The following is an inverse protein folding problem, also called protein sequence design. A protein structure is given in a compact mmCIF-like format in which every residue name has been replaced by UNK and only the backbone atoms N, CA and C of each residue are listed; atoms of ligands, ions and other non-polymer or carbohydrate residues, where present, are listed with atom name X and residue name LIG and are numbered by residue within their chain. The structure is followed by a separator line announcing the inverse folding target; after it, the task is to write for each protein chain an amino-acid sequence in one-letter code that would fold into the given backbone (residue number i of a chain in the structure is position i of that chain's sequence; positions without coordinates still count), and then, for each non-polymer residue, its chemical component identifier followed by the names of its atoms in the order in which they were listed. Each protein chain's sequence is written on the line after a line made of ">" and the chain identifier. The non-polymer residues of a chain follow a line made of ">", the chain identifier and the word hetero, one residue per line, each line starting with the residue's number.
data_IF_333588857784
#
_entry.id   IF_333588857784
#
_cell.length_a   1.000
_cell.length_b   1.000
_cell.length_c   1.000
_cell.angle_alpha   90.00
_cell.angle_beta   90.00
_cell.angle_gamma   90.00
#
_symmetry.space_group_name_H-M   'P 1'
#
loop_
_entity.id
_entity.type
_entity.pdbx_description
1 polymer ?
#
# COMPACT_ATOMS: atom_id res chain seq x y z
N UNK A 1 69.02 -47.07 -35.93
CA UNK A 1 67.23 -46.94 -35.83
C UNK A 1 66.76 -46.46 -34.85
N UNK A 2 66.38 -44.75 -35.61
CA UNK A 2 66.09 -43.58 -34.36
C UNK A 2 64.80 -43.83 -34.87
N UNK A 3 63.99 -44.01 -33.92
CA UNK A 3 62.54 -43.55 -33.36
C UNK A 3 62.40 -42.28 -32.89
N UNK A 4 62.30 -41.30 -33.36
CA UNK A 4 61.65 -39.69 -33.21
C UNK A 4 60.32 -39.82 -32.37
N UNK A 5 60.44 -39.33 -31.17
CA UNK A 5 58.46 -38.89 -30.74
C UNK A 5 58.13 -37.48 -30.62
N UNK A 6 57.16 -37.15 -31.78
CA UNK A 6 56.99 -36.23 -32.00
C UNK A 6 55.73 -35.90 -30.46
N UNK A 7 56.21 -35.54 -29.75
CA UNK A 7 54.85 -34.76 -28.54
C UNK A 7 54.13 -33.59 -29.02
N UNK A 8 53.09 -33.49 -29.38
CA UNK A 8 52.17 -32.41 -29.83
C UNK A 8 51.58 -31.61 -27.93
N UNK A 9 52.12 -31.00 -27.96
CA UNK A 9 51.53 -30.09 -26.93
C UNK A 9 50.04 -29.54 -27.04
N UNK A 10 49.06 -30.44 -26.24
CA UNK A 10 47.70 -29.53 -26.38
C UNK A 10 47.48 -28.43 -25.73
N UNK A 11 46.82 -27.47 -26.61
CA UNK A 11 46.79 -25.76 -25.76
C UNK A 11 45.57 -26.28 -24.62
N UNK A 12 45.55 -26.25 -23.66
CA UNK A 12 44.91 -26.27 -22.46
C UNK A 12 43.71 -25.07 -22.77
N UNK A 13 42.00 -24.97 -23.28
CA UNK A 13 41.59 -24.02 -23.15
C UNK A 13 41.37 -23.70 -21.72
N UNK A 14 41.59 -22.56 -20.97
CA UNK A 14 41.07 -21.95 -19.58
C UNK A 14 39.54 -21.77 -19.83
N UNK A 15 38.96 -22.48 -19.20
CA UNK A 15 36.95 -22.26 -18.85
C UNK A 15 37.18 -21.52 -18.13
N UNK A 16 36.78 -20.20 -18.25
CA UNK A 16 36.53 -19.08 -17.65
C UNK A 16 35.40 -19.75 -16.71
N UNK A 17 35.12 -20.18 -15.64
CA UNK A 17 34.16 -20.13 -14.84
C UNK A 17 33.29 -19.09 -14.31
N UNK A 18 32.80 -18.65 -15.38
CA UNK A 18 31.77 -17.19 -14.88
C UNK A 18 31.17 -17.94 -13.49
N UNK A 19 31.21 -17.08 -12.49
CA UNK A 19 30.56 -17.43 -11.45
C UNK A 19 28.77 -16.46 -11.46
N UNK A 20 27.86 -17.76 -10.68
CA UNK A 20 26.51 -17.15 -11.69
C UNK A 20 26.41 -15.63 -10.97
N UNK A 21 25.62 -14.66 -12.27
CA UNK A 21 25.54 -13.24 -11.63
C UNK A 21 24.43 -13.01 -10.46
N UNK A 22 25.09 -12.71 -9.56
CA UNK A 22 24.19 -12.80 -8.46
C UNK A 22 22.76 -11.94 -8.60
N UNK A 23 21.81 -12.38 -8.48
CA UNK A 23 20.17 -11.82 -8.73
C UNK A 23 19.81 -10.88 -7.53
N UNK A 24 19.47 -9.76 -7.88
CA UNK A 24 18.40 -9.16 -6.75
C UNK A 24 16.77 -9.69 -6.42
N UNK A 25 16.84 -10.77 -6.98
CA UNK A 25 15.58 -11.36 -6.64
C UNK A 25 16.59 -12.26 -5.56
N UNK A 26 15.60 -12.47 -4.03
CA UNK A 26 15.52 -13.07 -2.96
C UNK A 26 14.68 -13.75 -2.84
N UNK A 27 13.76 -13.88 -3.41
CA UNK A 27 11.89 -14.66 -2.97
C UNK A 27 11.15 -14.17 -4.39
N UNK A 28 10.21 -15.34 -4.43
CA UNK A 28 9.28 -14.54 -5.17
C UNK A 28 8.20 -15.93 -5.38
N UNK A 29 6.99 -15.60 -4.30
CA UNK A 29 6.23 -15.79 -3.71
C UNK A 29 4.44 -15.41 -3.82
N UNK A 30 3.77 -16.73 -4.03
CA UNK A 30 2.14 -16.34 -3.81
C UNK A 30 1.44 -15.97 -2.69
N UNK A 31 1.18 -14.99 -2.84
CA UNK A 31 0.43 -14.39 -1.54
C UNK A 31 -1.09 -14.24 -1.62
N UNK A 32 -1.61 -14.55 -0.72
CA UNK A 32 -2.99 -14.11 -0.34
C UNK A 32 -3.41 -12.67 -0.34
N UNK A 33 -5.26 -12.46 -0.16
CA UNK A 33 -5.71 -11.35 0.06
C UNK A 33 -4.83 -10.02 0.82
N UNK A 34 -4.22 -10.96 2.27
CA UNK A 34 -3.20 -9.99 2.57
C UNK A 34 -2.24 -9.95 1.92
N UNK A 35 -0.95 -9.50 1.21
CA UNK A 35 -0.31 -9.26 1.13
C UNK A 35 1.25 -9.70 2.31
N UNK A 36 2.32 -10.11 2.19
CA UNK A 36 3.55 -10.28 2.91
C UNK A 36 3.82 -9.32 3.08
N UNK A 37 4.53 -8.85 3.92
CA UNK A 37 5.16 -7.28 4.11
C UNK A 37 6.93 -7.78 4.95
N UNK A 38 7.61 -6.92 4.72
CA UNK A 38 8.70 -6.71 6.02
C UNK A 38 8.94 -5.26 6.42
N UNK A 39 9.19 -5.53 7.37
CA UNK A 39 9.33 -4.46 8.48
C UNK A 39 10.18 -2.96 7.40
N UNK A 40 9.40 -1.99 7.79
CA UNK A 40 8.82 -1.39 8.45
C UNK A 40 7.37 -1.73 8.41
N UNK A 41 6.84 -2.08 7.28
CA UNK A 41 5.28 -2.14 6.92
C UNK A 41 4.52 -3.64 7.52
N UNK A 42 4.00 -3.49 8.27
CA UNK A 42 2.72 -4.62 8.40
C UNK A 42 1.90 -5.37 7.89
N UNK A 43 1.20 -4.67 7.16
CA UNK A 43 0.04 -4.83 6.44
C UNK A 43 0.44 -4.50 5.10
N UNK A 44 -0.57 -5.15 4.29
CA UNK A 44 -0.78 -4.65 3.11
C UNK A 44 -2.36 -5.34 2.39
N UNK A 45 -2.86 -4.92 1.63
CA UNK A 45 -3.92 -5.53 1.28
C UNK A 45 -4.50 -4.31 -0.25
N UNK A 46 -5.14 -5.40 -1.10
CA UNK A 46 -5.42 -4.53 -2.35
C UNK A 46 -6.94 -4.96 -2.61
N UNK A 47 -7.89 -3.70 -2.40
CA UNK A 47 -9.10 -3.60 -2.91
C UNK A 47 -9.36 -3.42 -4.31
N UNK A 48 -9.92 -4.21 -5.09
CA UNK A 48 -9.95 -4.56 -6.41
C UNK A 48 -11.51 -4.38 -6.81
N UNK A 49 -12.68 -3.38 -6.59
CA UNK A 49 -13.63 -4.00 -6.42
C UNK A 49 -14.72 -3.09 -7.99
N UNK A 50 -15.46 -4.12 -8.46
CA UNK A 50 -16.08 -3.67 -10.18
C UNK A 50 -17.49 -3.44 -9.79
N UNK A 51 -18.25 -2.81 -8.83
CA UNK A 51 -19.33 -2.51 -7.95
C UNK A 51 -20.12 -2.10 -9.16
N UNK A 52 -21.66 -2.39 -9.20
CA UNK A 52 -22.29 -1.88 -9.87
C UNK A 52 -23.20 -0.47 -9.78
N UNK A 53 -23.70 0.41 -10.39
CA UNK A 53 -24.31 1.10 -10.19
C UNK A 53 -24.84 1.28 -8.85
N UNK A 54 -25.25 2.36 -8.27
CA UNK A 54 -25.57 3.11 -6.64
C UNK A 54 -27.03 2.96 -6.56
N UNK A 55 -27.06 2.49 -5.77
CA UNK A 55 -28.89 3.02 -5.27
C UNK A 55 -28.94 4.15 -4.33
N UNK A 56 -29.72 5.03 -4.04
CA UNK A 56 -30.53 6.36 -3.44
C UNK A 56 -29.68 6.55 -2.24
N UNK A 57 -29.31 5.36 -1.70
CA UNK A 57 -28.27 4.87 -0.23
C UNK A 57 -26.61 4.99 -0.51
N UNK A 58 -25.86 4.84 -1.99
CA UNK A 58 -24.83 4.87 -2.29
C UNK A 58 -24.45 3.55 -1.97
N UNK A 59 -25.05 2.37 -1.74
CA UNK A 59 -24.68 1.04 -1.88
C UNK A 59 -24.98 0.72 -2.96
N UNK A 60 -24.94 -0.98 -3.46
CA UNK A 60 -25.28 -1.70 -4.19
C UNK A 60 -26.86 -1.86 -5.55
N UNK A 61 -27.01 -1.48 -6.28
CA UNK A 61 -28.31 -0.98 -7.47
C UNK A 61 -28.59 -2.62 -7.16
N UNK A 62 -28.02 -4.16 -6.75
CA UNK A 62 -28.62 -5.25 -6.53
C UNK A 62 -28.73 -5.75 -5.46
N UNK A 63 -29.22 -6.96 -5.45
CA UNK A 63 -29.78 -7.93 -4.19
C UNK A 63 -28.28 -8.21 -3.35
N UNK A 64 -28.40 -7.85 -2.24
CA UNK A 64 -27.15 -8.41 -1.90
C UNK A 64 -27.52 -10.30 -0.95
N UNK A 65 -28.45 -10.35 -1.90
CA UNK A 65 -29.08 -12.10 -1.70
C UNK A 65 -27.83 -12.94 -1.66
N UNK A 66 -27.38 -13.93 -0.60
CA UNK A 66 -26.27 -14.66 -0.52
C UNK A 66 -24.93 -14.11 -0.63
N UNK A 67 -24.86 -12.65 -0.31
CA UNK A 67 -23.53 -12.31 1.09
C UNK A 67 -23.60 -12.60 2.34
N UNK A 68 -22.11 -12.58 3.11
CA UNK A 68 -22.57 -12.51 4.29
C UNK A 68 -21.79 -10.84 4.52
N UNK A 69 -23.17 -10.00 4.92
CA UNK A 69 -23.03 -8.61 5.12
C UNK A 69 -22.54 -8.47 6.82
N UNK A 70 -21.78 -7.91 6.71
CA UNK A 70 -20.63 -7.58 7.85
C UNK A 70 -19.40 -8.32 8.00
N UNK A 71 -19.31 -9.36 6.79
CA UNK A 71 -17.82 -10.04 6.35
C UNK A 71 -18.05 -10.80 5.06
N UNK A 72 -18.43 -10.16 4.15
CA UNK A 72 -18.26 -10.16 2.87
C UNK A 72 -17.41 -9.78 2.03
N UNK A 73 -16.19 -11.50 2.19
CA UNK A 73 -14.65 -10.84 1.62
C UNK A 73 -13.99 -12.06 0.92
N UNK A 74 -15.30 -12.68 0.06
CA UNK A 74 -14.94 -13.64 -0.96
C UNK A 74 -14.45 -13.22 -2.18
N UNK A 75 -12.89 -13.74 -2.26
CA UNK A 75 -12.20 -13.19 -3.24
C UNK A 75 -12.93 -13.93 -4.65
N UNK A 76 -13.61 -14.94 -5.35
CA UNK A 76 -14.74 -15.09 -6.17
C UNK A 76 -15.44 -13.51 -6.63
N UNK A 77 -16.00 -13.04 -5.99
CA UNK A 77 -16.99 -12.10 -5.73
C UNK A 77 -15.90 -11.00 -6.78
N UNK A 78 -16.58 -10.32 -7.84
CA UNK A 78 -15.95 -8.71 -8.63
C UNK A 78 -15.92 -7.45 -7.56
N UNK A 79 -17.19 -7.73 -6.60
CA UNK A 79 -16.72 -6.89 -5.64
C UNK A 79 -17.61 -7.27 -4.31
N UNK A 80 -17.05 -6.63 -3.45
CA UNK A 80 -17.48 -7.39 -1.85
C UNK A 80 -18.43 -6.05 -1.09
N UNK A 81 -18.67 -6.39 -0.30
CA UNK A 81 -19.65 -5.35 0.66
C UNK A 81 -18.36 -5.50 2.52
N UNK A 82 -17.38 -6.05 2.34
CA UNK A 82 -16.97 -5.85 3.20
C UNK A 82 -17.42 -6.55 4.99
N UNK A 83 -17.17 -5.28 5.34
CA UNK A 83 -18.28 -5.38 6.69
C UNK A 83 -19.55 -4.20 6.62
N UNK A 84 -19.74 -3.65 5.75
CA UNK A 84 -20.79 -2.22 5.39
C UNK A 84 -21.88 -2.92 5.09
N UNK A 85 -23.12 -2.70 5.66
CA UNK A 85 -24.16 -3.43 5.37
C UNK A 85 -25.24 -2.79 4.08
N UNK A 86 -24.89 -1.48 4.02
CA UNK A 86 -25.57 -0.51 2.75
C UNK A 86 -24.54 -0.38 2.06
N UNK A 87 -23.83 0.88 2.69
CA UNK A 87 -22.39 1.05 1.72
C UNK A 87 -21.36 -0.13 2.40
N UNK A 88 -20.53 -0.60 0.66
CA UNK A 88 -19.48 -1.14 1.14
C UNK A 88 -18.31 -0.18 1.89
N UNK A 89 -17.69 -1.16 3.07
CA UNK A 89 -16.67 -0.68 3.09
C UNK A 89 -16.70 -0.92 5.02
N UNK A 90 -15.60 -0.49 5.64
CA UNK A 90 -15.44 -0.45 7.05
C UNK A 90 -15.93 0.15 8.10
N UNK A 91 -17.36 0.04 8.60
CA UNK A 91 -17.75 1.01 9.37
C UNK A 91 -16.73 1.30 10.66
N UNK A 92 -17.39 2.42 11.90
CA UNK A 92 -16.44 2.45 12.75
C UNK A 92 -15.39 1.45 13.06
N UNK A 93 -14.06 1.40 13.51
CA UNK A 93 -13.15 0.44 13.97
C UNK A 93 -12.44 1.00 14.53
N UNK A 94 -11.40 0.69 15.61
CA UNK A 94 -10.39 1.35 16.33
C UNK A 94 -8.79 0.96 15.99
N UNK A 95 -7.80 2.06 15.68
CA UNK A 95 -6.29 1.32 15.85
C UNK A 95 -5.65 1.80 16.94
N UNK A 96 -4.75 1.28 17.04
CA UNK A 96 -3.34 2.06 18.02
C UNK A 96 -1.88 1.56 17.87
N UNK A 97 -1.07 2.40 17.53
CA UNK A 97 0.35 2.00 17.64
C UNK A 97 1.01 1.92 16.37
N UNK A 98 0.56 2.32 14.88
CA UNK A 98 1.34 2.27 13.52
C UNK A 98 0.10 2.96 13.24
N UNK A 99 0.70 3.17 11.85
CA UNK A 99 -0.56 4.54 10.48
C UNK A 99 -1.04 3.62 9.23
N UNK A 100 -1.76 4.25 8.62
CA UNK A 100 -2.62 3.68 7.96
C UNK A 100 -2.66 4.42 6.53
N UNK A 101 -2.16 3.86 5.25
CA UNK A 101 -1.53 4.69 4.46
C UNK A 101 -2.83 4.25 3.30
N UNK A 102 -3.76 4.70 3.15
CA UNK A 102 -5.01 4.64 1.81
C UNK A 102 -4.37 5.33 0.36
N UNK A 103 -3.81 4.34 0.03
CA UNK A 103 -3.68 5.19 -1.56
C UNK A 103 -5.27 4.75 -2.59
N UNK A 104 -6.06 5.51 -2.88
CA UNK A 104 -6.81 5.05 -3.97
C UNK A 104 -6.34 5.52 -4.81
N UNK A 105 -6.69 4.41 -6.03
CA UNK A 105 -6.18 4.74 -7.43
C UNK A 105 -7.37 5.07 -8.26
N UNK A 106 -8.52 4.61 -7.68
CA UNK A 106 -10.12 4.70 -8.76
C UNK A 106 -10.80 4.70 -7.64
N UNK A 107 -12.07 5.26 -7.84
CA UNK A 107 -12.81 5.59 -6.67
C UNK A 107 -13.39 6.24 -5.99
N UNK A 108 -14.05 5.96 -4.85
CA UNK A 108 -14.10 7.26 -3.63
C UNK A 108 -14.74 6.41 -2.01
N UNK A 109 -13.55 6.92 -1.25
CA UNK A 109 -13.41 7.17 -0.35
C UNK A 109 -14.00 8.06 0.68
N UNK A 110 -15.07 7.71 1.49
CA UNK A 110 -15.90 8.16 2.85
C UNK A 110 -14.86 8.07 4.07
N UNK A 111 -13.64 9.22 4.55
CA UNK A 111 -13.57 8.62 5.76
C UNK A 111 -13.89 9.67 6.84
N UNK A 112 -14.10 9.01 8.26
CA UNK A 112 -14.76 9.86 9.49
C UNK A 112 -13.93 8.96 10.81
N UNK A 113 -13.67 10.33 11.62
CA UNK A 113 -12.91 9.61 12.47
C UNK A 113 -13.19 10.69 14.48
N UNK A 114 -12.64 9.59 15.01
CA UNK A 114 -13.05 9.81 16.63
C UNK A 114 -12.28 11.06 16.67
N UNK A 115 -11.43 11.88 16.69
CA UNK A 115 -10.67 13.00 16.21
C UNK A 115 -11.22 14.02 15.90
N UNK A 116 -12.40 13.88 15.19
CA UNK A 116 -13.27 14.62 14.71
C UNK A 116 -13.08 15.39 13.47
N UNK A 117 -12.21 14.75 12.73
CA UNK A 117 -11.38 14.85 11.09
C UNK A 117 -13.02 13.98 10.24
N UNK A 118 -12.85 14.57 9.10
CA UNK A 118 -13.44 13.82 8.15
C UNK A 118 -12.96 13.99 6.78
N UNK A 119 -13.33 13.34 5.73
CA UNK A 119 -13.27 13.80 3.71
C UNK A 119 -13.62 12.75 3.09
N UNK A 120 -14.09 13.40 1.84
CA UNK A 120 -14.05 12.38 0.37
C UNK A 120 -12.94 12.82 0.22
N UNK A 121 -12.31 11.37 -0.57
CA UNK A 121 -10.56 11.48 -1.38
C UNK A 121 -10.93 10.28 -2.19
N UNK A 122 -10.32 10.12 -3.49
CA UNK A 122 -10.24 9.14 -4.51
C UNK A 122 -9.08 9.35 -5.74
N UNK A 123 -9.67 9.10 -6.34
CA UNK A 123 -8.78 8.97 -7.94
C UNK A 123 -7.19 9.56 -7.69
N UNK A 124 -6.75 9.30 -7.43
CA UNK A 124 -4.88 9.09 -6.97
C UNK A 124 -4.48 10.01 -6.05
N UNK A 125 -5.76 10.34 -4.50
CA UNK A 125 -5.32 10.75 -3.38
C UNK A 125 -4.68 9.69 -2.82
N UNK A 126 -4.11 10.33 -1.54
CA UNK A 126 -3.47 9.31 -0.36
C UNK A 126 -3.95 10.13 0.68
N UNK A 127 -4.31 9.21 1.26
CA UNK A 127 -5.21 9.49 2.98
C UNK A 127 -3.77 8.92 3.66
N UNK A 128 -3.14 9.72 4.88
CA UNK A 128 -2.49 9.40 5.57
C UNK A 128 -2.67 9.65 7.18
N UNK A 129 -3.23 8.12 8.20
CA UNK A 129 -3.74 8.59 9.47
C UNK A 129 -2.94 8.06 10.18
N UNK A 130 -1.94 8.65 11.57
CA UNK A 130 -1.66 7.96 12.31
C UNK A 130 -2.67 7.34 13.83
N UNK A 131 -2.57 6.72 14.16
CA UNK A 131 -3.77 6.04 14.72
C UNK A 131 -2.33 6.37 16.55
N UNK A 132 -1.39 6.22 16.32
CA UNK A 132 -1.09 6.85 17.49
C UNK A 132 -1.37 6.06 18.74
N UNK A 133 -1.37 6.78 19.67
CA UNK A 133 -2.04 6.61 21.15
C UNK A 133 -3.67 5.98 21.13
N UNK A 134 -4.45 6.25 19.78
CA UNK A 134 -5.30 5.29 19.45
C UNK A 134 -6.48 6.19 19.13
N UNK A 135 -7.41 5.57 17.62
CA UNK A 135 -7.79 6.20 17.16
C UNK A 135 -9.13 5.38 16.75
N UNK A 136 -9.96 5.71 16.49
CA UNK A 136 -11.34 5.36 15.87
C UNK A 136 -11.61 6.00 14.32
N UNK A 137 -12.04 5.06 13.38
CA UNK A 137 -12.18 5.67 12.20
C UNK A 137 -13.02 4.85 11.44
N UNK A 138 -13.94 5.00 10.53
CA UNK A 138 -14.77 4.75 9.45
C UNK A 138 -13.94 4.89 7.76
N UNK A 139 -13.87 3.80 7.33
CA UNK A 139 -13.72 4.20 5.68
C UNK A 139 -14.80 3.42 4.30
N UNK A 140 -15.92 4.16 4.30
CA UNK A 140 -16.46 3.86 3.46
C UNK A 140 -16.58 4.10 2.05
N UNK A 141 -17.54 3.30 1.44
CA UNK A 141 -17.06 3.08 -0.52
C UNK A 141 -18.08 3.68 -1.14
N UNK A 142 -18.23 5.24 -1.02
CA UNK A 142 -19.70 5.08 -1.86
C UNK A 142 -20.17 4.94 -3.54
N UNK A 143 -20.96 4.60 -3.72
CA UNK A 143 -21.18 4.55 -4.99
C UNK A 143 -22.05 5.93 -5.64
N UNK A 144 -21.44 6.27 -5.88
CA UNK A 144 -22.09 7.63 -6.52
C UNK A 144 -22.10 7.82 -7.77
N UNK A 145 -22.24 6.91 -8.52
CA UNK A 145 -22.50 6.44 -9.86
C UNK A 145 -23.94 5.82 -9.77
N UNK A 146 -24.63 6.56 -10.39
CA UNK A 146 -26.36 5.80 -10.52
C UNK A 146 -26.60 5.09 -11.59
N UNK A 147 -26.03 5.62 -13.24
CA UNK A 147 -25.92 5.23 -13.84
C UNK A 147 -25.14 4.38 -14.73
N UNK A 148 -24.12 3.85 -14.45
CA UNK A 148 -22.46 3.04 -14.38
C UNK A 148 -22.31 2.99 -13.43
N UNK A 149 -21.22 1.46 -13.29
CA UNK A 149 -20.11 0.62 -12.59
C UNK A 149 -19.48 1.78 -11.48
N UNK A 150 -19.07 1.52 -10.30
CA UNK A 150 -18.28 2.51 -9.52
C UNK A 150 -17.20 1.44 -9.44
N UNK A 151 -16.03 1.51 -10.22
CA UNK A 151 -15.18 0.88 -10.11
C UNK A 151 -14.13 1.37 -8.73
N UNK A 152 -13.88 0.44 -7.78
CA UNK A 152 -12.87 1.49 -6.47
C UNK A 152 -11.27 0.05 -6.46
N UNK A 153 -10.57 0.44 -6.67
CA UNK A 153 -8.85 0.55 -6.90
C UNK A 153 -8.10 1.00 -5.92
N UNK A 154 -8.27 0.74 -4.74
CA UNK A 154 -6.97 1.16 -3.65
C UNK A 154 -6.31 0.12 -2.76
N UNK A 155 -5.11 0.68 -2.01
CA UNK A 155 -4.26 0.21 -1.36
C UNK A 155 -4.40 0.45 -0.26
N UNK A 156 -4.80 -0.12 0.92
CA UNK A 156 -4.20 0.01 2.41
C UNK A 156 -3.17 -0.66 3.49
N UNK A 157 -2.51 0.06 3.39
CA UNK A 157 -0.93 -0.41 4.06
C UNK A 157 -0.87 0.41 5.61
N UNK A 158 -0.80 -0.94 6.50
CA UNK A 158 -0.08 0.09 7.70
C UNK A 158 1.44 -0.02 7.44
N UNK A 159 1.87 1.18 8.32
CA UNK A 159 3.21 1.56 8.52
C UNK A 159 3.60 1.73 9.67
N UNK A 160 4.57 0.67 10.26
CA UNK A 160 4.63 0.84 11.82
C UNK A 160 5.42 1.84 12.60
N UNK A 161 5.05 2.21 13.82
CA UNK A 161 5.76 3.42 14.51
C UNK A 161 6.61 2.43 15.01
N UNK A 162 8.29 3.68 15.64
CA UNK A 162 8.93 3.00 16.70
C UNK A 162 7.98 2.81 17.95
N UNK A 163 8.88 2.47 18.51
CA UNK A 163 8.28 2.16 20.24
C UNK A 163 8.17 3.63 20.85
N UNK A 164 9.31 4.59 20.56
CA UNK A 164 9.54 6.33 21.01
C UNK A 164 7.70 7.08 20.58
N UNK A 165 7.24 6.83 19.65
CA UNK A 165 6.31 7.34 18.85
C UNK A 165 5.38 6.50 18.67
N UNK A 166 4.95 5.27 19.19
CA UNK A 166 3.85 4.54 19.44
C UNK A 166 2.35 5.40 20.01
N UNK A 167 2.62 5.89 20.90
CA UNK A 167 1.63 6.69 21.45
C UNK A 167 1.83 8.44 21.83
N UNK A 168 2.27 8.53 20.15
CA UNK A 168 1.99 9.95 19.60
C UNK A 168 0.63 10.41 19.17
N UNK A 169 0.09 11.49 19.30
CA UNK A 169 -1.15 12.10 19.11
C UNK A 169 -1.79 11.76 17.89
N UNK A 170 -3.14 11.25 17.27
CA UNK A 170 -3.29 10.99 16.69
C UNK A 170 -3.38 11.67 15.51
N UNK A 171 -3.37 11.41 14.06
CA UNK A 171 -3.52 12.51 13.18
C UNK A 171 -3.69 12.54 12.02
N UNK A 172 -4.35 12.98 10.87
CA UNK A 172 -4.85 12.47 9.81
C UNK A 172 -4.34 13.85 8.64
N UNK A 173 -4.06 13.53 7.57
CA UNK A 173 -3.50 13.95 6.46
C UNK A 173 -3.44 13.55 5.20
N UNK A 174 -4.11 14.45 4.45
CA UNK A 174 -4.67 14.42 2.76
C UNK A 174 -3.42 14.78 1.91
N UNK A 175 -2.86 13.62 0.99
CA UNK A 175 -2.10 14.55 -0.17
C UNK A 175 -2.74 14.28 -1.00
N UNK A 176 -3.44 15.33 -2.11
CA UNK A 176 -4.33 15.16 -2.85
C UNK A 176 -3.09 14.66 -4.43
N UNK A 177 -3.98 13.94 -5.17
CA UNK A 177 -3.53 13.06 -6.39
C UNK A 177 -2.79 14.76 -7.03
N UNK A 178 -3.11 15.69 -7.20
CA UNK A 178 -2.32 16.56 -8.02
C UNK A 178 -0.76 16.97 -7.05
N UNK A 179 -0.82 16.75 -5.96
CA UNK A 179 0.68 16.65 -4.98
C UNK A 179 1.67 15.82 -4.81
N UNK A 180 1.33 14.30 -5.75
CA UNK A 180 1.61 13.25 -5.64
C UNK A 180 2.72 12.95 -7.24
N UNK A 181 4.26 13.17 -6.77
CA UNK A 181 4.65 13.31 -7.96
C UNK A 181 4.70 12.24 -9.08
N UNK A 182 4.08 12.10 -10.18
CA UNK A 182 4.37 11.28 -11.08
C UNK A 182 5.00 11.60 -12.46
N UNK A 183 6.38 10.73 -12.65
CA UNK A 183 7.12 10.85 -13.25
C UNK A 183 7.47 9.98 -14.64
N UNK A 184 7.58 10.69 -15.62
CA UNK A 184 8.01 9.98 -16.89
C UNK A 184 9.16 9.34 -16.42
N UNK A 185 9.41 7.97 -17.15
CA UNK A 185 10.44 7.39 -17.41
C UNK A 185 10.59 6.63 -18.57
N UNK A 186 11.71 6.62 -19.20
CA UNK A 186 11.96 5.87 -20.64
C UNK A 186 11.12 4.84 -21.05
N UNK A 187 10.68 3.74 -20.10
CA UNK A 187 10.45 2.61 -20.19
C UNK A 187 8.62 2.67 -19.34
N UNK A 188 8.11 3.41 -18.55
CA UNK A 188 7.19 3.56 -18.22
C UNK A 188 6.64 5.35 -17.64
N UNK A 189 6.12 5.05 -16.21
CA UNK A 189 5.94 6.10 -15.28
C UNK A 189 5.98 5.72 -14.02
N UNK A 190 6.67 6.81 -13.02
CA UNK A 190 6.14 6.33 -11.53
C UNK A 190 5.44 7.23 -10.63
N UNK A 191 5.01 6.70 -9.72
CA UNK A 191 3.93 7.47 -8.88
C UNK A 191 4.70 7.70 -7.41
N UNK A 192 5.42 8.84 -7.28
CA UNK A 192 6.16 8.71 -5.52
C UNK A 192 4.90 9.22 -4.25
N UNK A 193 4.40 7.87 -3.97
CA UNK A 193 3.70 7.94 -2.73
C UNK A 193 4.34 8.68 -1.64
N UNK A 194 5.47 8.17 -0.97
CA UNK A 194 6.75 8.76 -0.09
C UNK A 194 7.46 8.41 -0.28
N UNK A 195 8.46 8.70 0.17
CA UNK A 195 10.17 8.75 -0.06
C UNK A 195 10.59 9.42 -1.37
N UNK A 196 11.51 9.06 -1.89
CA UNK A 196 12.49 9.67 -2.83
C UNK A 196 12.43 8.42 -4.14
N UNK A 197 12.63 8.79 -5.37
CA UNK A 197 12.91 8.22 -6.66
C UNK A 197 14.23 9.04 -7.43
N UNK A 198 15.33 8.60 -7.03
CA UNK A 198 16.35 9.44 -7.98
C UNK A 198 16.22 11.24 -7.20
N UNK A 199 16.60 11.84 -7.82
CA UNK A 199 16.30 13.54 -7.61
C UNK A 199 14.52 13.80 -7.09
N UNK A 200 13.71 13.24 -7.40
CA UNK A 200 12.58 13.21 -7.45
C UNK A 200 11.88 12.99 -5.65
N UNK A 201 11.32 13.63 -4.93
CA UNK A 201 10.84 13.33 -3.73
C UNK A 201 9.30 13.78 -3.26
N UNK A 202 8.81 12.62 -2.48
CA UNK A 202 7.26 12.74 -2.98
C UNK A 202 6.92 14.13 -1.03
N UNK A 203 5.89 14.35 -1.23
CA UNK A 203 5.40 14.93 0.04
C UNK A 203 6.26 14.53 1.67
N UNK A 204 6.48 15.53 2.19
CA UNK A 204 6.85 14.68 3.43
C UNK A 204 5.79 14.18 4.38
N UNK A 205 6.39 12.82 4.75
CA UNK A 205 5.49 11.82 5.96
C UNK A 205 5.24 12.67 7.47
N UNK A 206 4.44 12.47 8.36
CA UNK A 206 4.15 12.79 9.05
C UNK A 206 5.25 12.91 10.14
N UNK A 207 5.30 13.91 11.28
CA UNK A 207 6.35 13.95 11.72
C UNK A 207 6.66 12.73 13.11
N UNK A 208 5.93 12.42 12.97
CA UNK A 208 6.12 10.81 14.12
C UNK A 208 6.17 9.27 13.39
N UNK A 209 6.31 9.76 12.08
CA UNK A 209 6.23 8.35 11.17
C UNK A 209 7.56 8.01 10.84
N UNK A 210 8.23 7.14 10.95
CA UNK A 210 8.84 6.43 10.39
C UNK A 210 9.44 7.13 8.63
N UNK A 211 8.73 7.23 8.27
CA UNK A 211 8.83 7.32 6.51
C UNK A 211 9.33 9.09 6.86
N UNK A 212 8.85 9.98 7.70
CA UNK A 212 9.88 11.50 8.03
C UNK A 212 11.06 11.31 7.83
N UNK A 213 11.76 10.46 7.80
CA UNK A 213 13.30 11.00 8.19
C UNK A 213 13.79 9.82 7.26
N UNK A 214 14.49 11.24 5.99
CA UNK A 214 15.03 10.65 4.62
C UNK A 214 15.69 9.30 5.20
N UNK A 215 16.91 9.40 5.80
CA UNK A 215 17.97 7.90 5.90
C UNK A 215 17.01 7.22 6.55
N UNK A 216 15.41 6.87 6.28
CA UNK A 216 15.02 5.75 6.94
C UNK A 216 14.33 4.81 5.37
N UNK A 217 14.64 5.88 4.00
CA UNK A 217 14.78 5.51 3.00
C UNK A 217 13.31 4.62 2.39
N UNK A 218 12.19 5.09 3.59
CA UNK A 218 10.47 4.65 3.25
C UNK A 218 10.50 5.01 1.99
N UNK A 219 9.98 4.00 1.14
CA UNK A 219 9.29 4.57 0.02
C UNK A 219 8.44 3.54 -0.24
N UNK A 220 7.01 4.19 -1.00
CA UNK A 220 6.04 3.75 -1.23
C UNK A 220 5.92 4.35 -2.62
N UNK A 221 6.01 2.98 -3.69
CA UNK A 221 5.64 3.22 -5.46
C UNK A 221 4.98 2.29 -6.14
N UNK A 222 4.03 3.44 -7.00
CA UNK A 222 3.60 2.82 -8.25
C UNK A 222 4.22 2.74 -9.00
N UNK A 223 4.94 1.67 -9.38
CA UNK A 223 5.37 1.98 -11.13
C UNK A 223 4.81 0.84 -12.46
N UNK A 224 4.24 2.10 -13.39
CA UNK A 224 3.51 1.32 -14.62
C UNK A 224 4.89 1.04 -15.70
N UNK A 225 5.13 0.04 -16.34
CA UNK A 225 6.03 -0.03 -17.17
C UNK A 225 5.44 -0.66 -18.67
N UNK A 226 5.51 0.33 -19.59
CA UNK A 226 5.01 0.43 -20.66
C UNK A 226 5.24 -0.92 -21.41
N UNK A 227 3.74 -1.36 -22.64
CA UNK A 227 4.29 -2.39 -23.06
C UNK A 227 5.73 -2.25 -23.98
N UNK A 228 6.16 -3.73 -23.99
CA UNK A 228 8.03 -3.67 -24.59
C UNK A 228 8.95 -2.77 -23.94
N UNK A 229 8.65 -1.88 -22.54
CA UNK A 229 9.57 -1.21 -22.03
C UNK A 229 10.35 -2.18 -20.81
N UNK A 230 11.18 -1.33 -20.02
CA UNK A 230 11.81 -1.64 -19.36
C UNK A 230 12.63 -0.32 -18.06
N UNK A 231 12.58 -0.42 -16.81
CA UNK A 231 12.69 0.14 -16.11
C UNK A 231 13.50 -0.16 -15.10
N UNK A 232 14.83 0.92 -14.59
CA UNK A 232 15.74 0.32 -13.74
C UNK A 232 15.32 0.85 -11.56
N UNK A 233 14.98 0.05 -11.07
CA UNK A 233 14.15 0.80 -9.71
C UNK A 233 16.06 1.01 -9.16
N UNK A 234 15.69 2.21 -8.46
CA UNK A 234 17.03 3.19 -7.91
C UNK A 234 17.42 2.02 -6.23
N UNK A 235 18.37 2.12 -6.46
CA UNK A 235 19.31 1.51 -4.86
C UNK A 235 19.50 2.19 -4.19
N UNK A 236 19.22 1.20 -2.86
CA UNK A 236 19.28 2.17 -1.45
C UNK A 236 20.48 1.74 -0.96
N UNK A 237 20.46 1.99 0.46
CA UNK A 237 21.27 1.66 1.81
C UNK A 237 21.44 0.57 1.86
N UNK A 238 22.23 0.01 2.42
CA UNK A 238 22.28 -1.71 2.86
C UNK A 238 21.58 -1.97 4.14
N UNK A 239 20.92 -2.78 4.51
CA UNK A 239 19.66 -3.20 5.23
C UNK A 239 18.22 -2.75 4.96
N UNK A 240 17.78 -1.71 3.73
CA UNK A 240 16.31 -1.44 3.36
C UNK A 240 15.53 -2.39 2.91
N UNK A 241 14.76 -3.27 3.19
CA UNK A 241 13.95 -4.04 2.73
C UNK A 241 12.87 -3.74 1.55
N UNK A 242 12.94 -4.22 0.55
CA UNK A 242 11.86 -3.90 -0.48
C UNK A 242 11.17 -5.12 -0.83
N UNK A 243 10.30 -4.68 -0.76
CA UNK A 243 8.98 -5.87 -1.65
C UNK A 243 8.47 -5.27 -2.68
N UNK A 244 8.21 -5.82 -3.72
CA UNK A 244 7.22 -5.72 -5.14
C UNK A 244 5.95 -6.65 -5.57
N UNK A 245 4.79 -6.26 -5.35
CA UNK A 245 3.69 -6.66 -6.15
C UNK A 245 3.22 -6.35 -6.94
N UNK A 246 2.82 -7.60 -7.89
CA UNK A 246 1.71 -7.38 -9.06
C UNK A 246 0.19 -6.30 -8.67
N UNK A 247 0.09 -5.47 -9.72
CA UNK A 247 -0.86 -5.10 -9.17
C UNK A 247 -2.45 -5.85 -10.52
N UNK A 248 -1.83 -4.88 -11.45
CA UNK A 248 -2.38 -5.18 -12.82
C UNK A 248 -1.53 -5.22 -14.35
N UNK A 249 -2.65 -5.79 -15.45
CA UNK A 249 -1.85 -5.81 -16.25
C UNK A 249 -1.19 -7.17 -16.89
N UNK A 250 -0.47 -7.20 -17.71
CA UNK A 250 0.75 -8.06 -17.56
C UNK A 250 1.72 -8.94 -16.74
N UNK A 251 1.96 -9.66 -16.86
CA UNK A 251 3.26 -10.54 -15.90
C UNK A 251 4.72 -9.77 -16.61
N UNK A 252 5.30 -9.11 -15.56
CA UNK A 252 6.14 -8.36 -15.45
C UNK A 252 7.43 -9.75 -15.23
N UNK A 253 9.14 -9.24 -16.27
CA UNK A 253 9.91 -9.89 -16.17
C UNK A 253 10.74 -9.02 -15.08
N UNK A 254 11.37 -10.09 -14.15
CA UNK A 254 12.29 -9.04 -12.88
C UNK A 254 13.89 -10.07 -12.97
N UNK A 255 14.84 -9.85 -13.34
CA UNK A 255 16.01 -10.35 -13.33
C UNK A 255 15.78 -12.25 -13.64
N UNK A 256 15.05 -12.28 -15.19
CA UNK A 256 14.68 -13.50 -15.22
C UNK A 256 13.62 -14.03 -14.45
N UNK A 257 12.91 -13.70 -13.58
CA UNK A 257 11.96 -14.42 -13.29
C UNK A 257 10.65 -13.60 -13.33
N UNK A 258 9.72 -14.42 -13.46
CA UNK A 258 8.14 -14.13 -13.88
C UNK A 258 7.57 -13.43 -12.36
N UNK A 259 6.90 -11.98 -12.32
CA UNK A 259 6.30 -11.54 -11.41
C UNK A 259 4.78 -11.21 -11.95
N UNK A 260 4.03 -12.34 -11.88
CA UNK A 260 2.18 -12.49 -11.93
C UNK A 260 1.16 -12.21 -10.97
N UNK A 261 -0.08 -11.97 -11.41
CA UNK A 261 -1.37 -11.75 -10.50
C UNK A 261 -1.03 -12.83 -9.23
N UNK A 262 -1.07 -12.02 -8.25
CA UNK A 262 -1.17 -12.61 -6.70
C UNK A 262 0.05 -12.99 -6.29
N UNK A 263 1.84 -12.65 -6.79
CA UNK A 263 2.46 -12.51 -6.14
C UNK A 263 3.51 -11.61 -6.21
N UNK A 264 4.40 -11.91 -5.27
CA UNK A 264 5.36 -10.52 -4.63
C UNK A 264 6.99 -11.24 -4.67
N UNK A 265 8.05 -10.51 -4.46
CA UNK A 265 9.08 -10.50 -4.47
C UNK A 265 9.68 -9.55 -3.74
N UNK A 266 10.60 -10.59 -3.11
CA UNK A 266 11.62 -9.86 -1.88
C UNK A 266 12.89 -9.66 -3.13
N UNK A 267 13.31 -8.28 -2.89
CA UNK A 267 14.05 -7.99 -3.41
C UNK A 267 15.68 -7.36 -2.73
N UNK A 268 16.48 -7.42 -3.17
CA UNK A 268 18.45 -6.63 -2.28
C UNK A 268 18.38 -5.57 -3.17
N UNK A 269 17.82 -4.54 -2.47
CA UNK A 269 17.27 -3.11 -2.68
C UNK A 269 19.06 -2.11 -3.12
N UNK A 270 20.25 -2.71 -2.32
CA UNK A 270 21.21 -2.74 -2.95
C UNK A 270 21.40 -2.57 -4.07
N UNK A 271 21.13 -3.77 -5.07
CA UNK A 271 21.70 -4.39 -6.57
C UNK A 271 20.27 -3.37 -7.08
N UNK A 272 21.06 -2.82 -8.43
CA UNK A 272 19.73 -2.37 -9.88
C UNK A 272 19.12 -3.65 -10.01
N UNK A 273 17.61 -3.52 -9.98
CA UNK A 273 17.04 -4.63 -10.60
C UNK A 273 16.11 -3.63 -11.26
N UNK A 274 15.94 -4.59 -12.49
CA UNK A 274 15.26 -3.77 -13.69
C UNK A 274 14.15 -4.93 -13.82
N UNK A 275 13.04 -3.98 -13.87
CA UNK A 275 11.42 -4.51 -13.82
C UNK A 275 11.27 -4.35 -15.63
N UNK A 276 10.83 -5.25 -16.22
CA UNK A 276 10.75 -5.56 -17.59
C UNK A 276 8.61 -5.38 -18.02
N UNK A 277 8.28 -5.28 -19.04
CA UNK A 277 7.05 -5.62 -19.31
C UNK A 277 6.98 -6.09 -20.99
N UNK A 278 7.03 -7.51 -21.18
CA UNK A 278 7.64 -8.07 -22.82
C UNK A 278 6.11 -8.25 -23.25
N UNK A 279 5.01 -8.47 -22.39
CA UNK A 279 3.89 -9.13 -23.07
C UNK A 279 2.94 -7.78 -22.78
N UNK A 280 3.06 -6.77 -22.78
CA UNK A 280 1.76 -5.56 -22.43
C UNK A 280 2.42 -5.09 -21.25
N UNK A 281 1.84 -4.02 -21.04
CA UNK A 281 1.86 -2.86 -19.64
C UNK A 281 1.67 -3.71 -18.39
N UNK A 282 2.45 -3.36 -17.55
CA UNK A 282 2.34 -3.75 -15.88
C UNK A 282 2.54 -3.00 -15.33
N UNK A 283 1.64 -2.97 -14.34
CA UNK A 283 1.35 -2.29 -12.99
C UNK A 283 2.27 -2.78 -11.10
N UNK A 284 3.04 -2.32 -10.86
CA UNK A 284 3.42 -2.83 -9.66
C UNK A 284 3.38 -2.29 -8.56
N UNK A 285 3.12 -2.13 -7.00
CA UNK A 285 3.78 -1.72 -5.85
C UNK A 285 4.90 -2.00 -5.47
N UNK A 286 5.45 -1.05 -5.04
CA UNK A 286 6.87 -1.15 -4.61
C UNK A 286 6.55 -0.54 -2.85
N UNK A 287 6.90 -1.72 -1.89
CA UNK A 287 7.49 -1.06 -0.31
C UNK A 287 8.58 -1.06 -0.07
N UNK A 288 9.35 -0.12 0.13
CA UNK A 288 10.87 0.03 1.22
C UNK A 288 10.77 0.68 1.56
N UNK A 289 12.07 -0.08 2.82
CA UNK A 289 12.24 0.99 3.91
C UNK A 289 13.39 0.68 4.92
N UNK A 290 14.62 0.73 5.40
CA UNK A 290 15.09 0.41 6.71
C UNK A 290 13.93 0.12 7.44
N UNK A 291 14.43 -1.09 8.08
CA UNK A 291 13.50 -1.48 9.16
C UNK A 291 13.88 -1.11 10.66
N UNK A 292 12.52 -0.89 11.31
CA UNK A 292 12.36 -0.19 12.77
C UNK A 292 13.62 -1.04 13.25
N UNK A 293 13.45 -2.40 13.16
CA UNK A 293 14.20 -3.44 14.31
C UNK A 293 13.93 -3.48 15.94
N UNK A 294 12.50 -3.43 15.95
CA UNK A 294 11.66 -3.27 17.11
C UNK A 294 10.97 -4.65 17.12
N UNK A 295 11.13 -5.16 18.42
CA UNK A 295 9.88 -6.43 18.60
C UNK A 295 8.27 -5.80 18.22
N UNK A 296 7.56 -6.80 17.59
CA UNK A 296 6.45 -6.38 17.35
C UNK A 296 5.15 -7.42 17.90
N UNK A 297 4.41 -6.64 18.75
CA UNK A 297 3.47 -7.06 18.83
C UNK A 297 1.91 -6.88 18.70
N UNK A 298 1.13 -7.46 17.99
CA UNK A 298 -0.23 -7.31 17.07
C UNK A 298 -1.32 -8.10 17.89
N UNK A 299 -2.58 -7.65 17.68
CA UNK A 299 -3.50 -8.52 18.02
C UNK A 299 -4.87 -7.73 17.53
N UNK A 300 -5.60 -8.16 16.52
CA UNK A 300 -6.55 -7.56 15.54
C UNK A 300 -6.47 -6.02 15.58
N UNK A 301 -6.88 -4.84 15.55
CA UNK A 301 -6.49 -3.70 15.06
C UNK A 301 -5.40 -2.72 16.06
N UNK A 302 -4.77 -3.26 16.73
CA UNK A 302 -3.38 -2.70 18.14
C UNK A 302 -2.15 -3.81 17.37
N UNK A 303 -0.76 -3.16 17.21
CA UNK A 303 0.15 -3.07 17.05
C UNK A 303 0.73 -2.45 17.90
N UNK A 304 1.32 -2.91 19.26
CA UNK A 304 2.81 -2.53 20.23
C UNK A 304 3.84 -3.16 19.97
N UNK A 305 4.97 -2.97 21.23
CA UNK A 305 6.07 -3.68 21.29
C UNK A 305 6.14 -5.05 22.12
N UNK A 306 4.91 -5.41 23.16
CA UNK A 306 4.98 -6.33 24.22
C UNK A 306 3.29 -6.93 23.99
N UNK A 307 3.42 -8.16 24.51
CA UNK A 307 1.72 -8.55 24.83
C UNK A 307 1.10 -7.55 25.82
N UNK A 308 2.08 -7.00 26.71
CA UNK A 308 1.76 -6.28 27.70
C UNK A 308 0.62 -4.97 27.61
N UNK A 309 1.51 -4.00 26.92
CA UNK A 309 0.79 -3.07 25.82
C UNK A 309 -0.24 -2.97 25.23
N UNK A 310 -0.26 -4.58 24.45
CA UNK A 310 -1.59 -5.25 23.30
C UNK A 310 -2.52 -5.16 24.61
N UNK A 311 -2.85 -5.44 25.63
CA UNK A 311 -3.81 -5.99 27.22
C UNK A 311 -4.13 -4.49 27.44
N UNK A 312 -3.35 -3.60 27.74
CA UNK A 312 -3.32 -1.76 27.87
C UNK A 312 -4.11 -1.45 26.94
N UNK A 313 -3.92 -1.55 25.83
CA UNK A 313 -4.56 -1.03 23.99
C UNK A 313 -6.26 -1.53 24.76
N UNK A 314 -6.08 -2.56 24.71
CA UNK A 314 -7.57 -3.18 24.46
C UNK A 314 -8.71 -2.83 26.28
N UNK A 315 -7.98 -2.47 27.35
CA UNK A 315 -8.52 -1.83 28.82
C UNK A 315 -8.78 -0.50 28.52
N UNK A 316 -7.66 0.16 27.46
CA UNK A 316 -8.05 1.95 27.17
C UNK A 316 -9.49 1.91 26.42
N UNK A 317 -9.54 1.08 25.36
CA UNK A 317 -10.15 1.39 24.72
C UNK A 317 -11.74 0.70 25.12
N UNK A 318 -11.89 0.10 25.78
CA UNK A 318 -13.07 -0.43 26.38
C UNK A 318 -13.65 0.15 27.13
N UNK A 319 -12.40 1.31 28.09
CA UNK A 319 -12.82 2.14 29.00
C UNK A 319 -13.15 3.57 28.46
N UNK A 320 -12.41 3.97 27.54
CA UNK A 320 -12.54 5.13 26.45
C UNK A 320 -13.20 5.33 24.95
N UNK A 321 -13.17 3.92 24.75
CA UNK A 321 -13.25 4.09 22.98
C UNK A 321 -12.70 5.38 22.42
N UNK A 322 -11.12 5.26 22.77
CA UNK A 322 -10.23 6.60 22.19
C UNK A 322 -10.89 7.90 21.74
N UNK A 323 -12.06 8.35 22.73
CA UNK A 323 -12.36 9.60 22.33
C UNK A 323 -13.92 9.36 22.17
N UNK A 324 -14.29 8.03 22.14
CA UNK A 324 -15.83 8.19 21.36
C UNK A 324 -16.18 8.34 20.07
N UNK A 325 -17.18 7.66 19.65
CA UNK A 325 -17.98 8.29 18.24
C UNK A 325 -18.96 9.27 18.19
N UNK A 326 -18.14 10.16 17.64
CA UNK A 326 -19.01 11.51 17.70
C UNK A 326 -19.93 11.77 16.29
N UNK A 327 -19.75 10.79 15.10
CA UNK A 327 -21.00 11.01 14.03
C UNK A 327 -22.43 9.96 14.26
N UNK A 328 -23.43 10.21 13.87
CA UNK A 328 -24.52 9.63 14.12
C UNK A 328 -24.82 8.03 13.62
N UNK A 329 -23.52 7.48 13.34
CA UNK A 329 -24.06 6.05 12.75
C UNK A 329 -22.35 5.57 12.84
N UNK A 330 -22.35 4.03 12.75
CA UNK A 330 -20.77 3.85 12.53
C UNK A 330 -20.40 3.87 10.90
N UNK A 331 -21.04 4.15 9.50
CA UNK A 331 -20.81 3.42 8.61
C UNK A 331 -21.40 4.95 7.74
N UNK A 332 -21.32 6.35 8.65
CA UNK A 332 -21.59 7.32 7.30
C UNK A 332 -21.12 7.49 6.70
N UNK A 333 -21.43 8.08 6.17
CA UNK A 333 -21.56 8.44 4.16
C UNK A 333 -21.61 10.59 4.19
N UNK A 334 -20.92 11.14 3.21
CA UNK A 334 -21.03 12.32 2.99
C UNK A 334 -22.33 12.27 1.85
N UNK A 335 -23.13 13.06 1.63
CA UNK A 335 -23.60 13.53 0.63
C UNK A 335 -23.47 13.16 -0.92
N UNK A 336 -23.96 12.63 -1.74
CA UNK A 336 -23.55 12.33 -3.01
C UNK A 336 -22.61 13.00 -3.91
N UNK A 337 -23.09 14.26 -4.07
CA UNK A 337 -22.83 15.56 -4.81
C UNK A 337 -21.83 16.22 -3.86
N UNK A 338 -21.16 15.86 -2.83
CA UNK A 338 -19.91 16.00 -1.88
C UNK A 338 -18.55 15.70 -2.89
N UNK A 339 -17.89 16.67 -3.11
CA UNK A 339 -16.64 16.65 -3.96
C UNK A 339 -15.43 16.43 -3.08
N UNK A 340 -14.26 16.06 -3.12
CA UNK A 340 -12.66 16.02 -2.58
C UNK A 340 -12.44 17.19 -1.67
N UNK A 341 -12.84 16.22 -0.39
CA UNK A 341 -11.88 17.75 0.76
C UNK A 341 -11.70 16.72 1.55
N UNK A 342 -10.83 17.49 2.78
CA UNK A 342 -11.16 17.01 3.96
C UNK A 342 -10.62 18.03 5.22
N UNK A 343 -12.11 17.54 6.11
CA UNK A 343 -11.84 18.37 7.29
C UNK A 343 -10.83 17.53 8.09
N UNK A 344 -9.97 18.40 8.68
CA UNK A 344 -8.44 18.48 9.63
C UNK A 344 -9.11 18.39 10.75
N UNK A 345 -8.50 17.69 11.92
CA UNK A 345 -8.87 17.51 13.35
C UNK A 345 -8.84 18.95 13.78
N UNK A 346 -7.84 20.36 13.41
CA UNK A 346 -7.63 21.54 14.10
C UNK A 346 -9.25 22.61 13.56
N UNK A 347 -10.02 21.97 12.60
CA UNK A 347 -11.25 22.51 12.11
C UNK A 347 -11.05 23.02 10.81
N UNK A 348 -9.57 22.99 10.33
CA UNK A 348 -9.45 23.59 8.84
C UNK A 348 -9.89 22.80 7.99
N UNK A 349 -10.23 23.11 6.80
CA UNK A 349 -10.95 22.45 5.52
C UNK A 349 -9.78 22.86 4.51
N UNK A 350 -9.43 21.35 3.86
CA UNK A 350 -8.77 21.59 2.45
C UNK A 350 -9.56 20.88 1.22
N UNK A 351 -8.89 21.30 0.09
CA UNK A 351 -9.37 20.75 -1.35
C UNK A 351 -8.26 21.06 -1.87
N UNK A 352 -8.65 19.44 -2.67
CA UNK A 352 -7.45 19.93 -4.06
C UNK A 352 -6.96 20.57 -4.54
N UNK A 353 -5.68 21.58 -4.57
CA UNK A 353 -5.26 22.50 -5.28
C UNK A 353 -6.12 22.24 -6.52
N UNK A 354 -6.18 23.57 -7.02
CA UNK A 354 -7.14 24.07 -8.41
C UNK A 354 -5.97 24.38 -9.36
N UNK A 355 -6.21 23.23 -10.67
CA UNK A 355 -5.27 23.35 -11.99
C UNK A 355 -4.66 24.96 -12.02
#
# INVERSE_FOLDING_TARGET
>A
MMYSNNTTLEKGETKVSTMPKRSSVLSNTLMGFVRQTSDPFLFCVHHLDLYPAGNEKMGPNQPLVGREIGSDFDENNDWKMYHGATVPGFPAHPHRGFETVTVVLDGLVDHFDSGGATGRYGFGDVQWMTAGSGLMHSEMFPLTNIDKDNRLDLFQIWLNLPSKDKMTAPGYEMIWAEQVPNIELDGGHVRIITGRWNEHIAPAAPSASWAHEESHEVGIYILTVKDGGSVDLPTTSAGVNRMMYHINGAAATVEGHTLEKKYGMHLDSTMVTTVEAPNGEVRVLILQGQPIDEPVAQHGPFVMNTRQEIIQAFTDYQSTQFGGWPWSTSDVVHPRKQERFALLSNGETVHPPLD
#
